data_IF_929282792936
#
_entry.id   IF_929282792936
#
_cell.length_a   1.000
_cell.length_b   1.000
_cell.length_c   1.000
_cell.angle_alpha   90.00
_cell.angle_beta   90.00
_cell.angle_gamma   90.00
#
_symmetry.space_group_name_H-M   'P 1'
#
loop_
_entity.id
_entity.type
_entity.pdbx_description
1 polymer ?
#
# COMPACT_ATOMS: atom_id res chain seq x y z
N UNK A 1 42.91 53.31 -40.74
CA UNK A 1 41.58 53.79 -40.67
C UNK A 1 41.42 53.99 -39.08
N UNK A 2 41.52 55.16 -38.48
CA UNK A 2 41.65 55.40 -36.71
C UNK A 2 40.23 55.63 -36.73
N UNK A 3 39.26 55.40 -36.68
CA UNK A 3 38.05 55.94 -35.76
C UNK A 3 38.07 56.93 -34.79
N UNK A 4 37.92 57.92 -34.73
CA UNK A 4 37.67 58.95 -34.40
C UNK A 4 36.45 58.56 -33.21
N UNK A 5 37.00 58.09 -31.96
CA UNK A 5 35.54 57.90 -30.87
C UNK A 5 35.47 59.27 -30.09
N UNK A 6 34.88 60.24 -30.58
CA UNK A 6 34.19 61.43 -29.61
C UNK A 6 33.01 61.92 -29.97
N UNK A 7 32.53 62.32 -28.95
CA UNK A 7 30.89 63.11 -28.96
C UNK A 7 29.67 61.50 -29.11
N UNK A 8 29.31 61.15 -28.04
CA UNK A 8 28.16 60.56 -27.82
C UNK A 8 27.47 60.56 -26.29
N UNK A 9 27.67 61.58 -25.54
CA UNK A 9 27.42 61.36 -23.98
C UNK A 9 25.90 61.13 -23.92
N UNK A 10 24.87 62.05 -24.69
CA UNK A 10 23.73 62.00 -24.68
C UNK A 10 23.22 61.07 -25.03
N UNK A 11 23.21 60.13 -26.02
CA UNK A 11 22.67 58.65 -26.48
C UNK A 11 22.87 57.76 -24.93
N UNK A 12 23.74 57.53 -24.16
CA UNK A 12 23.73 56.64 -23.23
C UNK A 12 23.04 57.46 -21.90
N UNK A 13 22.53 58.33 -21.60
CA UNK A 13 22.27 59.13 -20.58
C UNK A 13 20.29 58.46 -21.17
N UNK A 14 19.91 58.50 -21.99
CA UNK A 14 18.69 58.23 -22.60
C UNK A 14 18.14 56.76 -22.29
N UNK A 15 19.21 55.81 -22.73
CA UNK A 15 19.02 54.38 -22.44
C UNK A 15 19.08 54.22 -20.91
N UNK A 16 19.65 54.65 -19.84
CA UNK A 16 19.78 54.49 -18.54
C UNK A 16 18.85 54.97 -17.80
N UNK A 17 18.08 56.47 -18.35
CA UNK A 17 16.86 56.93 -17.97
C UNK A 17 15.15 55.99 -18.33
N UNK A 18 15.46 54.85 -19.32
CA UNK A 18 14.39 54.47 -19.89
C UNK A 18 14.39 53.29 -19.27
N UNK A 19 15.41 52.24 -19.13
CA UNK A 19 15.41 51.68 -18.31
C UNK A 19 14.80 51.88 -16.56
N UNK A 20 15.78 52.57 -16.07
CA UNK A 20 15.03 53.03 -14.76
C UNK A 20 13.61 53.33 -14.63
N UNK A 21 12.48 54.18 -15.81
CA UNK A 21 11.36 53.83 -16.05
C UNK A 21 10.40 52.20 -15.75
N UNK A 22 11.41 51.39 -16.83
CA UNK A 22 10.69 50.16 -16.94
C UNK A 22 11.01 49.49 -15.40
N UNK A 23 11.69 49.71 -15.05
CA UNK A 23 12.37 49.29 -13.63
C UNK A 23 10.80 49.57 -12.63
N UNK A 24 10.81 50.76 -12.34
CA UNK A 24 9.61 51.57 -11.38
C UNK A 24 8.17 51.21 -11.98
N UNK A 25 8.17 50.69 -13.13
CA UNK A 25 6.68 50.16 -13.83
C UNK A 25 6.65 48.59 -13.35
N UNK A 26 7.49 48.28 -12.31
CA UNK A 26 6.97 47.00 -12.14
C UNK A 26 5.80 46.91 -11.23
N UNK A 27 4.95 46.61 -11.77
CA UNK A 27 3.47 46.13 -11.20
C UNK A 27 3.82 45.48 -9.71
N UNK A 28 3.68 46.62 -8.72
CA UNK A 28 3.54 45.74 -7.69
C UNK A 28 2.26 44.44 -7.33
N UNK A 29 2.92 43.04 -6.98
CA UNK A 29 1.97 41.96 -7.48
C UNK A 29 0.56 42.57 -6.67
N UNK A 30 -0.41 42.73 -7.02
CA UNK A 30 -1.88 43.81 -6.40
C UNK A 30 -2.40 42.31 -5.38
N UNK A 31 -3.08 43.17 -4.55
CA UNK A 31 -3.14 42.46 -3.26
C UNK A 31 -4.08 41.12 -3.71
N UNK A 32 -4.79 41.37 -4.71
CA UNK A 32 -5.55 40.18 -5.87
C UNK A 32 -4.60 38.79 -5.97
N UNK A 33 -3.52 39.61 -6.31
CA UNK A 33 -2.57 37.92 -6.98
C UNK A 33 -2.01 37.89 -6.04
N UNK A 34 -1.75 38.19 -4.63
CA UNK A 34 -0.81 37.84 -3.46
C UNK A 34 -2.23 36.74 -3.04
N UNK A 35 -2.95 37.78 -3.02
CA UNK A 35 -4.36 36.35 -2.45
C UNK A 35 -4.55 35.09 -2.87
N UNK A 36 -4.83 35.06 -4.51
CA UNK A 36 -4.54 34.07 -5.38
C UNK A 36 -3.09 33.12 -5.10
N UNK A 37 -1.84 33.91 -4.75
CA UNK A 37 -0.63 32.67 -5.11
C UNK A 37 -1.07 32.05 -3.09
N UNK A 38 -1.75 32.35 -2.20
CA UNK A 38 -1.64 32.18 -0.91
C UNK A 38 -2.71 31.07 -1.08
N UNK A 39 -3.60 31.36 -1.71
CA UNK A 39 -4.87 30.33 -1.73
C UNK A 39 -3.80 29.33 -2.72
N UNK A 40 -3.32 29.10 -3.63
CA UNK A 40 -2.88 28.10 -4.81
C UNK A 40 -1.85 27.57 -3.83
N UNK A 41 -0.98 28.16 -2.73
CA UNK A 41 -0.12 27.03 -2.02
C UNK A 41 -0.94 26.20 -0.75
N UNK A 42 -2.21 26.91 -0.52
CA UNK A 42 -2.69 26.36 0.68
C UNK A 42 -3.55 25.10 0.12
N UNK A 43 -3.89 25.11 -0.77
CA UNK A 43 -4.85 24.16 -1.88
C UNK A 43 -3.36 23.19 -2.41
N UNK A 44 -1.98 23.35 -2.45
CA UNK A 44 -1.25 22.32 -3.05
C UNK A 44 -0.48 21.74 -2.03
N UNK A 45 -0.84 22.16 -0.47
CA UNK A 45 -0.46 21.38 0.81
C UNK A 45 -1.92 20.24 1.03
N UNK A 46 -2.93 21.16 0.42
CA UNK A 46 -3.93 20.30 0.84
C UNK A 46 -3.82 19.19 0.47
N UNK A 47 -3.87 18.95 -1.42
CA UNK A 47 -3.90 18.28 -2.43
C UNK A 47 -2.66 17.17 -1.94
N UNK A 48 -1.20 17.32 -1.60
CA UNK A 48 0.07 16.62 -0.96
C UNK A 48 -0.95 16.12 -0.09
N UNK A 49 -0.96 16.50 1.13
CA UNK A 49 -1.73 15.75 1.94
C UNK A 49 -2.75 14.35 1.59
N UNK A 50 -3.73 14.92 1.07
CA UNK A 50 -5.12 13.75 0.01
C UNK A 50 -3.75 12.94 -0.52
N UNK A 51 -2.48 12.96 -1.13
CA UNK A 51 -2.31 12.15 -1.87
C UNK A 51 -1.86 11.09 -1.02
N UNK A 52 -0.72 11.63 0.04
CA UNK A 52 -0.07 10.94 1.35
C UNK A 52 -1.29 10.17 1.72
N UNK A 53 -2.27 10.39 1.93
CA UNK A 53 -3.46 9.63 2.68
C UNK A 53 -3.86 8.71 1.94
N UNK A 54 -4.18 8.89 0.24
CA UNK A 54 -4.35 8.05 -0.97
C UNK A 54 -3.35 6.96 -1.14
N UNK A 55 -2.36 7.61 -0.46
CA UNK A 55 -1.44 6.20 -1.31
C UNK A 55 -1.24 5.22 0.10
N UNK A 56 -1.01 5.67 1.36
CA UNK A 56 -1.47 4.93 2.96
C UNK A 56 -2.14 4.00 2.45
N UNK A 57 -3.65 4.24 1.97
CA UNK A 57 -5.04 3.74 2.01
C UNK A 57 -4.84 2.57 0.95
N UNK A 58 -4.24 2.95 -0.12
CA UNK A 58 -3.90 2.01 -1.60
C UNK A 58 -3.09 0.90 -0.77
N UNK A 59 -1.72 1.13 -0.23
CA UNK A 59 -0.94 0.08 0.55
C UNK A 59 -2.06 -0.49 1.49
N UNK A 60 -2.48 0.03 2.74
CA UNK A 60 -3.32 -0.89 3.02
C UNK A 60 -3.93 -1.86 2.34
N UNK A 61 -4.79 -1.49 1.69
CA UNK A 61 -6.03 -2.17 1.14
C UNK A 61 -5.11 -3.21 0.13
N UNK A 62 -4.00 -2.68 -0.68
CA UNK A 62 -3.47 -3.95 -1.41
C UNK A 62 -3.04 -5.39 -0.64
N UNK A 63 -2.40 -4.93 0.62
CA UNK A 63 -1.93 -5.70 1.96
C UNK A 63 -3.44 -6.49 2.59
N UNK A 64 -4.20 -6.15 2.49
CA UNK A 64 -5.27 -6.91 2.64
C UNK A 64 -5.85 -7.84 1.66
N UNK A 65 -6.10 -7.58 0.92
CA UNK A 65 -6.37 -7.97 -0.61
C UNK A 65 -5.62 -9.13 -0.94
N UNK A 66 -4.10 -9.04 -0.50
CA UNK A 66 -3.11 -10.14 -0.80
C UNK A 66 -3.69 -10.70 0.36
N UNK A 67 -3.59 -10.87 1.54
CA UNK A 67 -3.52 -11.78 2.45
C UNK A 67 -5.03 -12.60 2.72
N UNK A 68 -6.22 -11.89 2.01
CA UNK A 68 -7.57 -12.31 1.82
C UNK A 68 -7.41 -13.97 0.59
N UNK A 69 -6.82 -13.47 -0.30
CA UNK A 69 -6.21 -14.05 -1.57
C UNK A 69 -5.86 -15.64 -0.64
N UNK A 70 -4.74 -15.13 -0.15
CA UNK A 70 -3.85 -16.25 0.37
C UNK A 70 -5.32 -17.19 1.44
N UNK A 71 -5.97 -16.62 2.19
CA UNK A 71 -6.42 -17.50 3.06
C UNK A 71 -7.67 -18.29 1.96
N UNK A 72 -7.86 -17.55 1.04
CA UNK A 72 -8.69 -18.41 0.40
C UNK A 72 -8.06 -19.63 -0.62
N UNK A 73 -7.03 -19.12 -1.28
CA UNK A 73 -5.76 -20.43 -1.59
C UNK A 73 -6.06 -21.54 -0.59
N UNK A 74 -5.55 -21.00 0.53
CA UNK A 74 -5.54 -21.86 2.06
C UNK A 74 -6.97 -22.78 2.01
N UNK A 75 -7.87 -22.60 1.72
CA UNK A 75 -9.33 -22.66 2.14
C UNK A 75 -9.01 -23.49 0.71
N UNK A 76 -9.52 -23.45 -0.27
CA UNK A 76 -9.40 -24.07 -1.24
C UNK A 76 -8.84 -25.46 -1.72
N UNK A 77 -7.12 -25.11 -0.92
CA UNK A 77 -6.48 -26.57 -0.93
C UNK A 77 -7.23 -27.44 -0.06
N UNK A 78 -7.44 -26.90 1.41
CA UNK A 78 -8.06 -27.87 2.79
C UNK A 78 -9.34 -28.58 1.95
N UNK A 79 -10.35 -27.75 1.31
CA UNK A 79 -11.50 -28.66 0.73
C UNK A 79 -10.99 -29.14 -0.38
N UNK A 80 -10.11 -29.19 -1.42
CA UNK A 80 -9.81 -30.40 -2.52
C UNK A 80 -9.24 -31.35 -1.92
N UNK A 81 -8.17 -31.42 -0.44
CA UNK A 81 -7.87 -32.06 0.46
C UNK A 81 -9.43 -32.97 0.96
N UNK A 82 -9.89 -32.56 1.62
CA UNK A 82 -11.12 -33.29 2.01
C UNK A 82 -11.88 -33.66 0.89
N UNK A 83 -12.00 -33.18 -0.40
CA UNK A 83 -12.76 -34.33 -1.57
C UNK A 83 -12.22 -35.24 -1.93
N UNK A 84 -10.89 -34.96 -1.90
CA UNK A 84 -9.81 -36.33 -2.87
C UNK A 84 -10.08 -37.40 -1.67
N UNK A 85 -10.05 -36.90 -0.33
CA UNK A 85 -10.15 -38.16 0.44
C UNK A 85 -11.66 -38.71 0.65
N UNK A 86 -12.94 -38.40 0.65
CA UNK A 86 -14.00 -38.43 0.59
C UNK A 86 -13.93 -39.23 -0.94
N UNK A 87 -13.64 -38.61 -1.90
CA UNK A 87 -13.82 -39.57 -3.20
C UNK A 87 -13.11 -40.79 -3.07
N UNK A 88 -12.19 -41.28 -2.28
CA UNK A 88 -11.53 -42.39 -2.09
C UNK A 88 -12.27 -43.20 -0.88
N UNK A 89 -13.14 -42.41 -0.44
CA UNK A 89 -13.96 -42.98 0.83
C UNK A 89 -14.74 -44.61 0.29
N UNK A 90 -15.06 -45.71 0.41
CA UNK A 90 -14.43 -46.17 2.12
C UNK A 90 -13.03 -47.04 1.99
N UNK A 91 -12.30 -47.03 0.88
CA UNK A 91 -11.07 -47.94 0.58
C UNK A 91 -9.90 -47.22 0.96
N UNK A 92 -10.01 -46.04 1.82
CA UNK A 92 -9.01 -45.32 2.37
C UNK A 92 -8.56 -46.47 4.08
N UNK A 93 -9.41 -46.85 4.36
CA UNK A 93 -8.57 -47.97 5.68
C UNK A 93 -8.89 -49.26 4.96
N UNK A 94 -7.70 -49.84 4.56
CA UNK A 94 -7.77 -51.25 4.49
C UNK A 94 -7.79 -52.42 5.73
N UNK A 95 -9.16 -52.71 5.23
CA UNK A 95 -9.79 -53.65 6.34
C UNK A 95 -10.94 -52.94 7.20
N UNK A 96 -11.67 -51.40 7.67
CA UNK A 96 -12.56 -50.96 8.25
C UNK A 96 -13.74 -51.28 7.24
N UNK A 97 -14.87 -51.69 7.41
CA UNK A 97 -16.05 -51.83 7.30
C UNK A 97 -17.22 -51.06 8.10
N UNK A 98 -17.78 -50.38 8.16
CA UNK A 98 -18.75 -50.00 8.38
C UNK A 98 -19.77 -50.73 9.16
N UNK A 99 -20.44 -51.21 8.70
CA UNK A 99 -21.21 -52.65 8.51
C UNK A 99 -20.46 -53.74 8.86
N UNK A 100 -19.43 -53.88 9.14
CA UNK A 100 -19.00 -55.72 9.87
C UNK A 100 -19.46 -55.11 11.34
N UNK A 101 -20.20 -56.74 11.46
CA UNK A 101 -20.64 -56.86 13.02
C UNK A 101 -19.61 -56.87 13.57
N UNK A 102 -19.48 -55.89 15.11
CA UNK A 102 -18.54 -56.15 15.90
C UNK A 102 -18.30 -57.34 16.67
N UNK A 103 -17.12 -57.79 16.20
CA UNK A 103 -16.89 -59.33 17.03
C UNK A 103 -16.12 -58.22 18.28
N UNK A 104 -16.63 -58.58 19.12
CA UNK A 104 -16.26 -58.47 20.79
C UNK A 104 -15.20 -59.28 20.74
N UNK A 105 -13.85 -58.26 21.29
CA UNK A 105 -12.26 -58.68 21.08
C UNK A 105 -12.50 -58.63 22.72
N UNK A 106 -12.46 -59.78 23.50
CA UNK A 106 -12.07 -60.20 24.81
C UNK A 106 -11.38 -59.28 25.34
N UNK A 107 -11.74 -58.41 26.58
CA UNK A 107 -11.30 -57.63 27.42
C UNK A 107 -9.93 -57.64 27.55
N UNK A 108 -8.79 -57.21 27.55
CA UNK A 108 -7.48 -57.14 28.24
C UNK A 108 -7.98 -57.03 30.07
N UNK A 109 -6.98 -58.10 30.34
CA UNK A 109 -6.53 -58.72 31.73
C UNK A 109 -6.20 -57.27 32.37
N UNK A 110 -7.25 -56.80 33.48
CA UNK A 110 -6.86 -55.82 34.10
C UNK A 110 -5.39 -55.98 34.99
N UNK A 111 -4.62 -55.40 35.24
CA UNK A 111 -3.46 -55.51 35.89
C UNK A 111 -3.34 -55.57 37.82
N UNK A 112 -2.87 -56.72 37.77
CA UNK A 112 -3.28 -56.97 39.78
C UNK A 112 -2.58 -56.49 40.30
N UNK A 113 -2.49 -54.94 40.89
CA UNK A 113 -2.14 -54.42 41.70
C UNK A 113 -1.49 -55.43 42.96
N UNK A 114 -0.16 -55.80 43.35
CA UNK A 114 0.55 -56.11 44.56
C UNK A 114 0.56 -55.75 45.78
N UNK A 115 -0.22 -56.08 46.47
CA UNK A 115 -0.53 -55.37 47.94
C UNK A 115 0.64 -55.80 48.65
N UNK A 116 1.31 -54.23 48.89
CA UNK A 116 2.83 -54.33 49.96
C UNK A 116 2.76 -55.30 51.17
N UNK A 117 2.54 -56.06 51.79
CA UNK A 117 2.57 -56.06 53.29
C UNK A 117 4.10 -56.10 54.27
N UNK A 118 3.38 -55.56 55.09
CA UNK A 118 4.36 -54.93 55.99
C UNK A 118 5.52 -55.34 56.46
#
# INVERSE_FOLDING_TARGET
MKHRLTSLPWLTSAFVGAALVLTSCTCKIKDEQQAMINQLRTDEKQLTADIAKAETDKTKINAELSSRQADLRKCNERLNFVKDKMARWPHVWTGWDPNSPIEEIPAPAQPTTKTKKR
#
